data_IF_485307610770
#
_entry.id   IF_485307610770
#
_cell.length_a   1.000
_cell.length_b   1.000
_cell.length_c   1.000
_cell.angle_alpha   90.00
_cell.angle_beta   90.00
_cell.angle_gamma   90.00
#
_symmetry.space_group_name_H-M   'P 1'
#
loop_
_entity.id
_entity.type
_entity.pdbx_description
1 polymer ?
#
# COMPACT_ATOMS: atom_id res chain seq x y z
N UNK A 1 -9.00 50.11 13.77
CA UNK A 1 -10.00 49.28 14.06
C UNK A 1 -10.45 48.38 13.41
N UNK A 2 -10.02 46.73 13.18
CA UNK A 2 -10.50 45.84 12.13
C UNK A 2 -10.50 44.64 12.36
N UNK A 3 -10.76 44.29 13.39
CA UNK A 3 -11.01 42.87 14.38
C UNK A 3 -11.74 41.70 13.10
N UNK A 4 -10.82 41.12 12.83
CA UNK A 4 -11.37 39.90 11.82
C UNK A 4 -11.30 39.00 12.83
N UNK A 5 -12.29 38.03 13.42
CA UNK A 5 -13.01 37.00 14.12
C UNK A 5 -12.36 35.77 13.57
N UNK A 6 -11.54 35.21 14.72
CA UNK A 6 -11.11 33.48 14.67
C UNK A 6 -12.10 33.34 14.68
N UNK A 7 -12.50 31.89 13.58
CA UNK A 7 -13.28 30.85 13.71
C UNK A 7 -13.76 30.24 15.04
N UNK A 8 -14.84 30.01 15.66
CA UNK A 8 -14.67 28.95 16.88
C UNK A 8 -13.87 27.47 16.46
N UNK A 9 -12.88 27.16 17.99
CA UNK A 9 -12.83 26.01 17.65
C UNK A 9 -13.51 24.25 17.92
N UNK A 10 -13.60 24.16 16.87
CA UNK A 10 -14.26 22.63 17.01
C UNK A 10 -14.06 21.86 17.98
N UNK A 11 -15.24 21.21 18.69
CA UNK A 11 -15.08 20.86 20.11
C UNK A 11 -14.92 19.53 19.84
N UNK A 12 -13.76 19.11 20.20
CA UNK A 12 -12.68 17.98 20.87
C UNK A 12 -13.59 16.50 20.32
N UNK A 13 -13.25 15.41 19.26
CA UNK A 13 -13.63 14.76 19.11
C UNK A 13 -13.54 13.43 19.98
N UNK A 14 -14.76 13.54 20.74
CA UNK A 14 -14.87 12.18 21.45
C UNK A 14 -15.00 10.57 21.03
N UNK A 15 -13.70 9.85 21.60
CA UNK A 15 -13.42 8.83 21.15
C UNK A 15 -15.36 7.59 20.77
N UNK A 16 -16.16 8.13 21.25
CA UNK A 16 -17.19 7.54 21.08
C UNK A 16 -18.11 7.93 20.17
N UNK A 17 -17.54 9.49 19.04
CA UNK A 17 -18.05 9.63 17.59
C UNK A 17 -18.12 8.63 16.89
N UNK A 18 -19.32 8.45 16.31
CA UNK A 18 -19.14 7.71 14.34
C UNK A 18 -18.31 8.24 13.77
N UNK A 19 -17.13 8.29 13.72
CA UNK A 19 -16.35 8.95 12.04
C UNK A 19 -17.20 8.59 11.20
N UNK A 20 -18.08 9.61 10.64
CA UNK A 20 -18.93 9.86 10.03
C UNK A 20 -18.78 11.72 8.97
N UNK A 21 -17.34 11.42 8.19
CA UNK A 21 -17.01 12.42 7.27
C UNK A 21 -16.53 11.95 6.22
N UNK A 22 -16.37 11.97 4.82
CA UNK A 22 -15.96 11.63 3.55
C UNK A 22 -15.01 12.31 3.67
N UNK A 23 -14.27 13.21 4.61
CA UNK A 23 -13.50 14.21 4.43
C UNK A 23 -12.20 13.97 5.33
N UNK A 24 -11.14 13.40 4.81
CA UNK A 24 -9.71 13.03 5.68
C UNK A 24 -9.06 14.74 5.97
N UNK A 25 -9.81 14.82 6.83
CA UNK A 25 -8.44 15.65 7.48
C UNK A 25 -7.65 15.31 9.12
N UNK A 26 -6.51 15.84 9.02
CA UNK A 26 -5.57 15.57 9.98
C UNK A 26 -6.49 14.92 11.60
N UNK A 27 -6.76 15.85 11.99
CA UNK A 27 -7.58 15.34 13.20
C UNK A 27 -8.61 14.19 12.72
N UNK A 28 -9.13 13.80 11.92
CA UNK A 28 -10.04 12.50 11.57
C UNK A 28 -8.57 11.19 12.08
N UNK A 29 -7.59 11.40 11.22
CA UNK A 29 -6.26 10.64 11.50
C UNK A 29 -5.87 10.55 12.56
N UNK A 30 -5.89 11.34 13.62
CA UNK A 30 -5.18 11.48 14.61
C UNK A 30 -6.26 10.67 15.70
N UNK A 31 -7.54 10.42 15.42
CA UNK A 31 -8.78 9.72 16.03
C UNK A 31 -8.66 8.27 15.68
N UNK A 32 -8.49 8.36 14.66
CA UNK A 32 -8.09 6.82 14.91
C UNK A 32 -6.93 6.05 15.13
N UNK A 33 -5.59 7.11 14.85
CA UNK A 33 -4.82 6.06 16.11
C UNK A 33 -5.06 6.01 17.36
N UNK A 34 -5.89 6.94 18.06
CA UNK A 34 -6.02 6.74 19.31
C UNK A 34 -7.61 6.03 19.92
N UNK A 35 -8.31 5.88 18.70
CA UNK A 35 -9.17 4.71 19.06
C UNK A 35 -8.47 3.52 18.82
N UNK A 36 -7.61 3.52 17.97
CA UNK A 36 -7.26 2.05 18.13
C UNK A 36 -5.90 1.52 18.70
N UNK A 37 -5.48 2.55 19.70
CA UNK A 37 -5.14 2.28 20.94
C UNK A 37 -6.05 1.42 21.75
N UNK A 38 -6.80 2.21 22.20
CA UNK A 38 -7.70 2.03 23.08
C UNK A 38 -8.79 0.46 23.08
N UNK A 39 -9.04 0.61 21.65
CA UNK A 39 -9.31 -0.68 21.07
C UNK A 39 -8.78 -1.88 21.17
N UNK A 40 -7.50 -2.32 20.86
CA UNK A 40 -6.78 -2.96 21.28
C UNK A 40 -6.56 -3.24 22.30
N UNK A 41 -6.35 -2.46 23.78
CA UNK A 41 -6.31 -2.47 24.81
C UNK A 41 -7.32 -3.31 25.03
N UNK A 42 -8.61 -2.82 25.13
CA UNK A 42 -9.82 -3.68 25.57
C UNK A 42 -9.68 -4.74 25.42
N UNK A 43 -9.49 -5.28 23.43
CA UNK A 43 -9.17 -6.14 23.18
C UNK A 43 -8.54 -7.96 23.92
N UNK A 44 -7.30 -6.78 25.13
CA UNK A 44 -6.27 -7.46 25.79
C UNK A 44 -6.34 -7.44 26.91
N UNK A 45 -7.91 -6.72 27.41
CA UNK A 45 -7.98 -6.72 28.97
C UNK A 45 -7.62 -5.60 30.09
N UNK A 46 -6.79 -4.29 28.99
CA UNK A 46 -6.12 -3.91 29.76
C UNK A 46 -6.65 -2.83 30.18
N UNK A 47 -6.51 -1.91 31.29
CA UNK A 47 -7.90 -0.94 31.25
C UNK A 47 -6.82 0.36 31.00
N UNK A 48 -6.80 0.89 30.36
CA UNK A 48 -6.45 2.26 29.77
C UNK A 48 -7.30 3.71 30.83
N UNK A 49 -8.42 3.46 31.73
CA UNK A 49 -8.80 4.77 32.07
C UNK A 49 -9.79 5.30 31.49
N UNK A 50 -10.03 6.15 31.76
CA UNK A 50 -10.98 7.07 30.68
C UNK A 50 -10.08 8.00 29.21
N UNK A 51 -10.46 8.55 28.20
CA UNK A 51 -9.56 8.70 27.68
C UNK A 51 -9.63 10.63 27.80
N UNK A 52 -8.39 11.05 27.95
CA UNK A 52 -7.86 12.55 28.29
C UNK A 52 -7.55 13.23 27.61
N UNK A 53 -7.94 14.62 27.17
CA UNK A 53 -7.76 15.67 26.20
C UNK A 53 -6.18 15.98 26.43
N UNK A 54 -5.86 16.16 24.92
CA UNK A 54 -4.70 16.39 24.28
C UNK A 54 -4.33 17.31 23.61
N UNK A 55 -3.32 18.67 23.72
CA UNK A 55 -3.03 19.60 22.52
C UNK A 55 -2.08 18.75 21.69
N UNK A 56 -2.26 19.11 20.33
CA UNK A 56 -1.04 18.20 19.63
C UNK A 56 -1.07 19.38 18.77
N UNK A 57 0.03 19.49 18.46
CA UNK A 57 0.72 20.20 17.02
C UNK A 57 1.49 18.53 16.24
N UNK A 58 1.18 18.73 15.19
CA UNK A 58 1.49 17.99 14.18
C UNK A 58 1.75 18.76 12.89
N UNK A 59 3.37 18.13 12.57
CA UNK A 59 4.44 18.57 11.51
C UNK A 59 4.52 17.30 10.79
N UNK A 60 4.77 17.33 9.14
CA UNK A 60 4.98 16.14 8.32
C UNK A 60 5.39 16.86 7.13
N UNK A 61 6.44 16.11 7.16
CA UNK A 61 7.20 16.57 5.30
C UNK A 61 7.36 15.32 4.61
N UNK A 62 6.33 14.21 4.55
CA UNK A 62 5.93 13.26 3.73
C UNK A 62 4.79 13.79 2.50
N UNK A 63 5.57 14.14 1.43
CA UNK A 63 3.87 14.36 0.49
C UNK A 63 2.50 13.64 0.64
N UNK A 64 1.89 14.61 0.55
CA UNK A 64 0.15 13.89 0.68
C UNK A 64 -0.06 13.44 -1.06
N UNK A 65 -0.83 12.45 -1.01
CA UNK A 65 -1.11 11.46 -2.12
C UNK A 65 -0.23 10.93 -2.98
N UNK A 66 0.84 10.97 -2.58
CA UNK A 66 2.15 10.74 -3.30
C UNK A 66 2.57 9.07 -3.37
N UNK A 67 1.26 8.20 -2.60
CA UNK A 67 2.05 6.86 -2.69
C UNK A 67 3.26 6.32 -1.83
N UNK A 68 3.81 7.87 -0.98
CA UNK A 68 5.06 7.37 0.10
C UNK A 68 3.88 7.24 1.41
N UNK A 69 2.60 6.54 1.44
CA UNK A 69 1.96 6.33 2.95
C UNK A 69 2.16 7.13 4.30
N UNK A 70 1.84 8.72 3.65
CA UNK A 70 1.83 9.77 4.86
C UNK A 70 0.64 9.34 5.50
N UNK A 71 -0.57 9.21 5.41
CA UNK A 71 -1.48 8.59 6.31
C UNK A 71 -1.40 7.38 7.10
N UNK A 72 -0.21 6.62 6.79
CA UNK A 72 0.17 5.40 7.45
C UNK A 72 0.82 5.95 8.37
N UNK A 73 1.87 6.93 7.93
CA UNK A 73 3.10 7.49 8.90
C UNK A 73 2.43 7.86 10.14
N UNK A 74 1.26 8.98 10.00
CA UNK A 74 0.60 10.00 10.74
C UNK A 74 0.28 8.94 11.78
N UNK A 75 -1.05 7.99 11.22
CA UNK A 75 -1.38 6.85 12.36
C UNK A 75 -0.61 6.26 12.79
N UNK A 76 0.56 6.21 12.75
CA UNK A 76 1.43 5.20 13.50
C UNK A 76 1.99 6.28 14.53
N UNK A 77 2.81 7.71 14.05
CA UNK A 77 3.27 8.88 15.14
C UNK A 77 1.96 9.45 15.76
N UNK A 78 0.93 9.31 15.45
CA UNK A 78 -0.19 9.59 16.80
C UNK A 78 -0.43 8.27 17.67
N UNK A 79 -0.35 6.80 17.23
CA UNK A 79 -0.71 5.96 18.06
C UNK A 79 0.75 6.08 19.17
N UNK A 80 2.05 5.95 18.40
CA UNK A 80 3.01 6.25 18.99
C UNK A 80 3.12 6.82 20.36
N UNK A 81 2.51 8.26 19.61
CA UNK A 81 2.66 9.26 21.04
C UNK A 81 1.60 9.40 22.23
N UNK A 82 0.79 8.77 21.67
CA UNK A 82 -1.07 8.44 22.70
C UNK A 82 -0.50 6.98 23.20
N UNK A 83 0.34 6.34 23.09
CA UNK A 83 1.07 5.12 23.86
C UNK A 83 2.18 5.71 24.71
N UNK A 84 2.64 6.94 24.19
CA UNK A 84 3.72 7.44 25.22
C UNK A 84 3.21 8.28 26.44
N UNK A 85 2.36 8.92 25.75
CA UNK A 85 1.76 9.76 26.78
C UNK A 85 0.91 8.87 27.94
N UNK A 86 0.12 7.93 27.59
CA UNK A 86 -0.28 6.85 28.32
C UNK A 86 0.41 6.30 29.08
N UNK A 87 1.66 5.96 29.03
CA UNK A 87 3.08 5.17 29.57
C UNK A 87 2.96 3.84 29.43
N UNK A 88 2.17 3.79 28.04
CA UNK A 88 1.58 1.83 27.56
C UNK A 88 2.91 1.53 26.87
N UNK A 89 3.53 0.55 26.83
CA UNK A 89 4.25 0.07 25.55
C UNK A 89 3.74 -1.61 25.17
N UNK A 90 3.61 -1.34 24.02
CA UNK A 90 3.05 -2.73 23.24
C UNK A 90 4.10 -3.38 22.24
N UNK A 91 4.15 -4.74 21.95
CA UNK A 91 5.37 -5.23 20.84
C UNK A 91 5.23 -4.10 19.89
N UNK A 92 6.12 -4.24 19.24
CA UNK A 92 6.01 -3.46 18.03
C UNK A 92 5.05 -4.17 16.75
N UNK A 93 5.29 -5.27 16.66
CA UNK A 93 4.56 -6.14 15.63
C UNK A 93 3.08 -5.80 16.02
N UNK A 94 2.38 -6.10 16.91
CA UNK A 94 1.17 -5.53 17.85
C UNK A 94 0.47 -4.35 17.33
N UNK A 95 1.60 -3.32 17.07
CA UNK A 95 1.29 -1.61 17.50
C UNK A 95 1.01 -2.17 15.72
N UNK A 96 1.93 -2.40 14.68
CA UNK A 96 1.92 -2.38 13.28
C UNK A 96 0.28 -3.12 12.88
N UNK A 97 -0.54 -4.35 13.74
CA UNK A 97 -1.14 -4.76 13.07
C UNK A 97 -2.35 -4.20 13.63
N UNK A 98 -2.72 -3.87 14.15
CA UNK A 98 -4.19 -2.79 14.74
C UNK A 98 -3.66 -1.52 14.82
N UNK A 99 -2.65 -0.37 14.54
CA UNK A 99 -2.97 0.22 13.52
C UNK A 99 -3.03 0.51 11.73
N UNK A 100 -2.78 -0.43 11.27
CA UNK A 100 -3.46 -0.94 9.77
C UNK A 100 -5.14 -1.60 10.21
N UNK A 101 -5.36 -2.11 11.30
CA UNK A 101 -6.68 -2.44 11.63
C UNK A 101 -7.22 -0.99 11.80
N UNK A 102 -6.91 -0.25 12.68
CA UNK A 102 -7.77 1.21 12.91
C UNK A 102 -7.19 1.95 11.47
N UNK A 103 -6.62 2.21 10.86
CA UNK A 103 -6.23 3.12 9.68
C UNK A 103 -7.58 2.54 8.36
N UNK A 104 -8.20 1.52 8.63
CA UNK A 104 -9.72 1.23 7.56
C UNK A 104 -10.51 2.00 8.26
N UNK A 105 -10.70 2.49 9.32
CA UNK A 105 -11.70 3.02 9.72
C UNK A 105 -11.79 4.84 8.91
N UNK A 106 -11.09 5.21 8.06
CA UNK A 106 -11.29 5.69 7.41
C UNK A 106 -11.71 5.66 5.92
N UNK A 107 -11.56 4.37 5.71
CA UNK A 107 -12.45 3.94 4.52
C UNK A 107 -11.72 3.04 3.41
N UNK A 108 -10.50 3.60 3.68
CA UNK A 108 -9.55 2.47 2.77
C UNK A 108 -9.56 1.14 3.12
N UNK A 109 -9.59 0.00 2.52
CA UNK A 109 -9.08 -1.45 3.00
C UNK A 109 -8.37 -1.61 2.77
N UNK A 110 -6.72 -0.89 3.39
CA UNK A 110 -5.39 -1.04 3.29
C UNK A 110 -5.10 -2.29 3.78
N UNK A 111 -3.69 -2.83 2.96
CA UNK A 111 -3.03 -3.98 3.94
C UNK A 111 -2.12 -3.18 4.79
N UNK A 112 -1.04 -4.11 5.61
CA UNK A 112 -0.67 -3.77 7.01
C UNK A 112 0.90 -3.09 6.44
N UNK A 113 1.35 -3.06 5.19
CA UNK A 113 2.83 -2.71 4.62
C UNK A 113 3.14 -1.51 5.73
N UNK A 114 2.44 -0.59 5.21
CA UNK A 114 2.69 0.94 5.38
C UNK A 114 2.84 0.88 6.72
N UNK A 115 2.32 0.31 7.88
CA UNK A 115 2.26 0.47 8.93
C UNK A 115 3.37 -0.14 9.51
N UNK A 116 3.43 -1.58 8.81
CA UNK A 116 4.35 -2.33 9.48
C UNK A 116 5.84 -1.67 9.12
N UNK A 117 6.33 -1.05 8.01
CA UNK A 117 7.74 -0.98 8.02
C UNK A 117 7.65 0.55 9.17
N UNK A 118 6.85 1.32 9.20
CA UNK A 118 6.61 2.53 9.59
C UNK A 118 7.19 2.50 11.07
N UNK A 119 6.74 1.22 11.71
CA UNK A 119 6.96 0.93 13.40
C UNK A 119 8.10 0.24 13.50
N UNK A 120 8.50 -0.49 12.15
CA UNK A 120 9.66 -1.81 12.48
C UNK A 120 10.56 -1.35 11.79
N UNK A 121 10.82 -0.29 10.53
CA UNK A 121 11.92 -0.44 9.83
C UNK A 121 13.27 -0.35 10.93
N UNK A 122 14.12 -0.40 10.43
CA UNK A 122 15.59 -0.68 10.74
C UNK A 122 16.43 0.87 9.77
N UNK A 123 17.76 1.78 10.36
CA UNK A 123 18.25 1.86 9.75
C UNK A 123 19.61 1.28 8.85
N UNK A 124 19.80 1.17 7.76
CA UNK A 124 20.54 0.67 7.00
C UNK A 124 19.42 -0.52 6.26
N UNK A 125 18.83 -1.13 6.67
CA UNK A 125 18.08 -2.67 5.90
C UNK A 125 16.64 -2.26 5.00
N UNK A 126 16.27 -2.74 3.94
CA UNK A 126 15.16 -2.71 3.84
C UNK A 126 15.01 -4.09 4.63
N UNK A 127 12.72 -4.41 4.36
CA UNK A 127 12.84 -5.34 5.27
C UNK A 127 11.87 -6.51 4.38
N UNK A 128 11.54 -7.46 4.36
CA UNK A 128 10.67 -8.03 3.76
C UNK A 128 9.55 -8.88 5.02
N UNK A 129 8.26 -8.14 5.17
CA UNK A 129 7.65 -8.24 5.49
C UNK A 129 6.59 -9.31 5.03
N UNK A 130 6.54 -10.46 6.41
CA UNK A 130 5.46 -11.21 6.13
C UNK A 130 3.97 -11.35 6.68
N UNK A 131 3.39 -11.45 6.49
CA UNK A 131 1.73 -10.94 7.14
C UNK A 131 1.31 -12.47 7.58
N UNK A 132 0.26 -12.75 8.77
CA UNK A 132 -0.10 -13.90 9.20
C UNK A 132 0.32 -14.97 9.38
N UNK A 133 1.90 -14.95 10.93
CA UNK A 133 1.51 -13.87 11.64
C UNK A 133 2.69 -13.02 11.15
N UNK A 134 2.46 -11.50 11.46
CA UNK A 134 3.57 -10.24 10.80
C UNK A 134 5.16 -10.70 11.14
N UNK A 135 6.07 -10.48 10.33
CA UNK A 135 7.02 -10.39 10.51
C UNK A 135 7.75 -9.89 9.44
N UNK A 136 9.30 -8.87 10.35
CA UNK A 136 9.87 -8.06 9.48
C UNK A 136 11.59 -8.52 9.54
N UNK A 137 11.73 -9.41 8.32
CA UNK A 137 13.23 -9.75 8.20
C UNK A 137 13.80 -8.98 7.41
N UNK A 138 14.92 -8.43 7.89
CA UNK A 138 16.42 -7.71 7.63
C UNK A 138 16.61 -8.12 5.90
N UNK A 139 16.71 -7.27 5.03
CA UNK A 139 17.26 -7.51 3.43
C UNK A 139 18.15 -6.33 3.56
N UNK A 140 19.94 -6.88 3.51
CA UNK A 140 20.69 -5.81 3.04
C UNK A 140 20.47 -5.98 1.31
N UNK A 141 20.24 -4.49 1.39
CA UNK A 141 20.49 -4.23 -0.45
C UNK A 141 22.07 -3.97 -0.73
N UNK A 142 22.29 -4.52 -2.24
CA UNK A 142 23.69 -4.50 -2.73
C UNK A 142 24.76 -3.59 -2.49
N UNK A 143 25.56 -2.87 -2.48
CA UNK A 143 26.30 -1.69 -2.46
C UNK A 143 26.41 -1.17 -4.02
N UNK A 144 26.43 0.05 -4.11
CA UNK A 144 26.69 0.79 -5.55
C UNK A 144 25.38 1.03 -5.63
N UNK A 145 23.98 0.55 -5.51
CA UNK A 145 23.06 1.26 -6.03
C UNK A 145 22.10 2.30 -4.81
N UNK A 146 21.70 3.27 -5.49
CA UNK A 146 20.83 3.57 -4.72
C UNK A 146 19.47 4.15 -5.54
N UNK A 147 18.30 4.53 -4.48
CA UNK A 147 17.01 4.72 -4.55
C UNK A 147 16.56 6.30 -4.68
N UNK A 148 15.78 6.39 -5.90
CA UNK A 148 15.73 8.23 -6.20
C UNK A 148 14.33 8.13 -6.06
N UNK A 149 13.53 8.75 -5.51
CA UNK A 149 12.17 9.18 -4.97
C UNK A 149 11.81 10.00 -6.18
N UNK A 150 10.84 9.49 -7.61
CA UNK A 150 10.24 10.97 -8.11
C UNK A 150 8.38 10.95 -8.28
N UNK A 151 8.34 11.95 -8.06
CA UNK A 151 6.87 12.18 -7.87
C UNK A 151 6.17 12.56 -9.63
N UNK A 152 5.39 12.23 -9.92
CA UNK A 152 4.34 12.45 -11.14
C UNK A 152 3.49 13.47 -11.38
N UNK A 153 3.45 14.30 -9.94
CA UNK A 153 2.69 15.55 -10.30
C UNK A 153 1.03 15.21 -10.23
N UNK A 154 0.87 14.11 -10.46
CA UNK A 154 -0.80 13.28 -10.46
C UNK A 154 -0.96 13.20 -9.03
N UNK A 155 -2.10 13.51 -8.38
CA UNK A 155 -2.23 13.20 -6.73
C UNK A 155 -3.20 11.67 -6.92
N UNK A 156 -2.86 11.02 -5.86
CA UNK A 156 -3.23 9.69 -5.62
C UNK A 156 -4.58 9.97 -4.72
N UNK A 157 -5.99 10.27 -5.22
CA UNK A 157 -6.93 10.18 -4.46
C UNK A 157 -7.54 9.28 -3.98
N UNK A 158 -6.96 8.28 -3.12
CA UNK A 158 -7.06 6.54 -3.12
C UNK A 158 -8.17 6.74 -1.87
N UNK A 159 -8.53 7.77 -1.02
CA UNK A 159 -10.09 7.67 -0.37
C UNK A 159 -10.93 7.95 -0.74
N UNK A 160 -11.35 8.81 -2.33
CA UNK A 160 -12.12 9.31 -2.59
C UNK A 160 -12.63 8.78 -4.24
N UNK A 161 -11.18 8.04 -4.69
CA UNK A 161 -11.59 7.03 -5.44
C UNK A 161 -12.11 5.60 -5.12
N UNK A 162 -11.85 5.08 -4.05
CA UNK A 162 -11.69 4.06 -3.67
C UNK A 162 -12.71 2.94 -3.93
N UNK A 163 -13.95 3.35 -4.19
CA UNK A 163 -14.46 2.06 -4.84
C UNK A 163 -14.52 2.27 -6.00
N UNK A 164 -14.13 2.55 -6.79
CA UNK A 164 -13.62 2.81 -8.59
C UNK A 164 -12.27 1.96 -8.38
N UNK A 165 -11.20 2.60 -8.09
CA UNK A 165 -10.03 2.19 -7.97
C UNK A 165 -9.35 1.24 -6.66
N UNK A 166 -8.88 1.54 -5.11
CA UNK A 166 -7.89 0.86 -4.83
C UNK A 166 -9.05 -0.14 -3.61
N UNK A 167 -10.49 -0.13 -3.15
CA UNK A 167 -11.21 -0.52 -2.76
C UNK A 167 -11.83 -1.72 -3.75
N UNK A 168 -12.01 -1.33 -4.90
CA UNK A 168 -12.25 -1.94 -6.57
C UNK A 168 -11.61 -3.62 -6.33
N UNK A 169 -9.85 -3.13 -6.27
CA UNK A 169 -8.83 -3.86 -6.42
C UNK A 169 -8.72 -5.19 -4.79
N UNK A 170 -9.21 -4.79 -4.22
CA UNK A 170 -9.07 -5.34 -3.13
C UNK A 170 -10.30 -6.22 -2.77
N UNK A 171 -11.57 -5.96 -3.52
CA UNK A 171 -12.77 -6.79 -4.14
C UNK A 171 -12.71 -7.76 -4.95
N UNK A 172 -12.54 -7.38 -6.03
CA UNK A 172 -12.00 -8.11 -7.44
C UNK A 172 -10.72 -9.49 -6.99
N UNK A 173 -9.74 -9.28 -6.01
CA UNK A 173 -8.89 -9.88 -5.51
C UNK A 173 -9.57 -11.04 -4.93
N UNK A 174 -10.44 -10.67 -3.81
CA UNK A 174 -10.93 -11.53 -2.76
C UNK A 174 -12.30 -12.37 -3.90
N UNK A 175 -12.82 -11.61 -4.69
CA UNK A 175 -13.70 -12.56 -5.46
C UNK A 175 -12.88 -13.80 -6.44
N UNK A 176 -11.77 -13.49 -7.03
CA UNK A 176 -10.81 -14.38 -7.53
C UNK A 176 -10.32 -15.23 -6.64
N UNK A 177 -10.04 -14.95 -5.30
CA UNK A 177 -9.92 -15.63 -4.76
C UNK A 177 -11.16 -17.26 -4.05
N UNK A 178 -11.93 -16.87 -3.99
CA UNK A 178 -13.19 -17.49 -3.46
C UNK A 178 -13.95 -18.06 -5.02
N UNK A 179 -13.85 -17.74 -6.31
CA UNK A 179 -14.25 -18.23 -7.18
C UNK A 179 -12.86 -19.54 -7.53
N UNK A 180 -11.68 -19.06 -7.13
CA UNK A 180 -10.65 -19.91 -7.51
C UNK A 180 -10.91 -21.35 -6.62
N UNK A 181 -10.95 -20.64 -4.90
CA UNK A 181 -11.35 -21.95 -4.23
C UNK A 181 -12.53 -22.75 -4.84
N UNK A 182 -13.83 -22.56 -4.99
CA UNK A 182 -14.80 -23.24 -5.72
C UNK A 182 -13.89 -24.13 -6.91
N UNK A 183 -14.08 -23.58 -7.94
CA UNK A 183 -13.30 -24.19 -8.76
C UNK A 183 -12.09 -25.42 -8.54
N UNK A 184 -11.54 -25.23 -7.52
CA UNK A 184 -10.43 -26.26 -7.12
C UNK A 184 -11.39 -27.19 -6.35
N UNK A 185 -12.28 -27.19 -6.08
CA UNK A 185 -13.49 -28.11 -5.07
C UNK A 185 -13.57 -27.93 -3.75
N UNK A 186 -13.44 -26.73 -3.47
CA UNK A 186 -14.28 -26.30 -2.05
C UNK A 186 -15.47 -25.63 -2.01
N UNK A 187 -16.14 -26.63 -0.85
CA UNK A 187 -17.50 -26.13 -0.66
C UNK A 187 -18.04 -24.73 -0.71
N UNK A 188 -18.93 -24.14 -1.69
CA UNK A 188 -19.55 -22.87 -1.80
C UNK A 188 -19.52 -21.87 -0.69
N UNK A 189 -20.42 -22.88 0.19
CA UNK A 189 -20.67 -21.90 1.45
C UNK A 189 -19.50 -21.67 2.66
N UNK A 190 -18.43 -23.06 2.27
CA UNK A 190 -16.80 -22.35 2.81
C UNK A 190 -16.66 -21.20 2.34
N UNK A 191 -15.95 -21.51 1.23
CA UNK A 191 -15.34 -20.41 0.67
C UNK A 191 -16.06 -19.39 0.75
N UNK A 192 -16.70 -18.67 0.72
CA UNK A 192 -17.29 -17.52 0.47
C UNK A 192 -17.41 -16.90 2.32
N UNK A 193 -17.27 -18.00 2.66
CA UNK A 193 -17.10 -17.33 4.33
C UNK A 193 -15.74 -17.42 5.45
N UNK A 194 -14.88 -18.30 4.89
CA UNK A 194 -13.60 -18.28 5.11
C UNK A 194 -12.38 -17.84 4.20
N UNK A 195 -12.92 -17.48 2.78
CA UNK A 195 -11.74 -16.96 1.99
C UNK A 195 -11.90 -15.76 1.88
N UNK A 196 -10.90 -15.10 2.44
CA UNK A 196 -10.65 -13.82 2.16
C UNK A 196 -9.42 -12.64 1.54
N UNK A 197 -8.32 -13.87 1.09
CA UNK A 197 -7.01 -13.25 0.52
C UNK A 197 -7.35 -13.97 -0.49
N UNK A 198 -5.64 -13.80 -1.32
CA UNK A 198 -5.73 -15.00 -2.64
C UNK A 198 -4.53 -15.99 -1.94
N UNK A 199 -3.77 -15.55 -0.91
CA UNK A 199 -3.07 -16.57 -0.07
C UNK A 199 -3.85 -17.87 0.92
N UNK A 200 -4.94 -17.37 1.20
CA UNK A 200 -5.73 -18.49 1.63
C UNK A 200 -5.88 -19.77 0.91
N UNK A 201 -5.52 -19.75 -0.43
CA UNK A 201 -5.91 -20.20 -1.75
C UNK A 201 -4.99 -21.07 -2.56
N UNK A 202 -3.69 -20.02 -2.23
CA UNK A 202 -2.32 -20.48 -2.92
C UNK A 202 -2.06 -22.04 -2.56
N UNK A 203 -2.30 -22.66 -1.57
CA UNK A 203 -1.99 -23.76 -1.99
C UNK A 203 -2.56 -24.83 -2.43
N UNK A 204 -3.85 -24.59 -2.49
CA UNK A 204 -4.72 -25.24 -3.43
C UNK A 204 -4.26 -25.12 -4.90
N UNK A 205 -3.68 -23.78 -5.52
CA UNK A 205 -3.72 -23.44 -6.87
C UNK A 205 -1.93 -23.99 -7.17
N UNK A 206 -1.40 -24.05 -6.04
CA UNK A 206 0.27 -25.09 -6.09
C UNK A 206 -0.02 -26.39 -6.43
N UNK A 207 -1.29 -26.99 -5.41
CA UNK A 207 -1.49 -28.52 -5.61
C UNK A 207 -1.91 -28.64 -6.54
N UNK A 208 -2.94 -27.78 -7.56
CA UNK A 208 -3.53 -27.76 -8.70
C UNK A 208 -2.40 -28.11 -10.23
N UNK A 209 -1.06 -26.64 -9.65
CA UNK A 209 -0.19 -26.78 -10.73
C UNK A 209 0.60 -27.69 -10.63
N UNK A 210 0.70 -28.53 -9.30
CA UNK A 210 1.89 -29.68 -9.64
C UNK A 210 0.96 -30.75 -10.32
N UNK A 211 0.22 -31.51 -10.27
CA UNK A 211 -0.71 -32.14 -11.44
C UNK A 211 -0.57 -31.94 -12.64
N UNK A 212 -0.36 -30.71 -13.30
CA UNK A 212 0.31 -30.24 -14.47
C UNK A 212 1.88 -30.33 -14.44
N UNK A 213 2.22 -30.30 -13.58
CA UNK A 213 4.18 -30.05 -13.79
C UNK A 213 4.72 -28.81 -13.23
N UNK A 214 3.89 -28.19 -12.62
CA UNK A 214 4.30 -27.15 -12.11
C UNK A 214 4.30 -26.64 -10.82
N UNK A 215 5.28 -25.66 -10.22
CA UNK A 215 4.76 -24.58 -8.84
C UNK A 215 4.33 -23.33 -8.66
N UNK A 216 3.73 -23.02 -9.80
CA UNK A 216 3.53 -21.60 -10.44
C UNK A 216 1.79 -21.69 -10.11
N UNK A 217 1.94 -21.31 -8.92
CA UNK A 217 -0.13 -20.71 -8.77
C UNK A 217 -0.92 -20.17 -9.69
N UNK A 218 0.27 -19.32 -10.83
CA UNK A 218 -0.41 -19.13 -11.69
C UNK A 218 -0.92 -19.96 -12.88
N UNK A 219 -0.60 -21.17 -12.86
CA UNK A 219 -1.17 -22.41 -13.55
C UNK A 219 -2.59 -22.24 -13.35
N UNK A 220 -3.14 -22.12 -12.01
CA UNK A 220 -4.51 -22.54 -11.75
C UNK A 220 -5.16 -21.21 -12.79
N UNK A 221 -4.71 -19.93 -12.28
CA UNK A 221 -5.22 -18.80 -12.13
C UNK A 221 -5.89 -18.99 -14.21
N UNK A 222 -4.56 -19.30 -14.96
CA UNK A 222 -4.79 -19.50 -16.66
C UNK A 222 -5.83 -20.61 -16.78
N UNK A 223 -6.11 -21.61 -15.85
CA UNK A 223 -6.81 -22.45 -16.41
C UNK A 223 -8.42 -22.23 -16.04
N UNK A 224 -8.31 -22.02 -14.91
CA UNK A 224 -10.06 -21.83 -14.13
C UNK A 224 -10.47 -20.68 -13.97
N UNK A 225 -9.78 -19.01 -14.65
CA UNK A 225 -10.52 -17.75 -14.98
C UNK A 225 -10.41 -17.48 -16.30
N UNK A 226 -11.40 -17.01 -16.99
CA UNK A 226 -11.10 -16.81 -18.06
C UNK A 226 -10.96 -15.11 -17.90
N UNK A 227 -10.52 -14.85 -18.87
CA UNK A 227 -10.01 -13.36 -18.86
C UNK A 227 -11.03 -12.18 -19.42
N UNK A 228 -11.94 -12.71 -19.65
CA UNK A 228 -12.99 -11.19 -19.39
C UNK A 228 -13.53 -10.58 -18.35
N UNK A 229 -13.91 -9.54 -18.67
CA UNK A 229 -14.47 -9.37 -16.79
C UNK A 229 -15.58 -9.88 -16.41
N UNK A 230 -15.83 -10.58 -15.32
CA UNK A 230 -17.13 -11.13 -14.85
C UNK A 230 -17.98 -10.11 -14.31
N UNK A 231 -19.11 -10.80 -14.75
CA UNK A 231 -20.38 -9.89 -14.03
C UNK A 231 -21.04 -10.37 -13.16
N UNK A 232 -21.47 -9.70 -12.57
CA UNK A 232 -22.10 -9.50 -10.83
C UNK A 232 -23.13 -10.77 -10.91
N UNK A 233 -23.66 -10.84 -12.03
CA UNK A 233 -24.75 -12.24 -12.13
C UNK A 233 -24.08 -13.77 -12.23
N UNK A 234 -22.53 -13.77 -12.82
CA UNK A 234 -21.60 -14.85 -13.26
C UNK A 234 -21.28 -15.17 -11.93
N UNK A 235 -20.58 -14.34 -10.86
CA UNK A 235 -20.06 -14.56 -9.72
C UNK A 235 -20.82 -14.93 -8.35
N UNK A 236 -22.31 -14.73 -8.80
CA UNK A 236 -23.35 -15.06 -7.86
C UNK A 236 -23.79 -16.35 -8.29
N UNK A 237 -24.04 -16.78 -9.50
CA UNK A 237 -24.33 -18.17 -10.11
C UNK A 237 -23.08 -19.02 -9.90
N UNK A 238 -21.96 -18.74 -9.46
CA UNK A 238 -20.50 -19.44 -8.76
C UNK A 238 -20.58 -19.76 -7.35
N UNK A 239 -20.74 -18.74 -6.43
CA UNK A 239 -21.04 -18.59 -5.38
C UNK A 239 -22.13 -18.83 -4.76
N UNK A 240 -23.50 -18.98 -5.33
CA UNK A 240 -24.92 -19.85 -5.45
C UNK A 240 -25.65 -18.57 -3.97
N UNK A 241 -24.99 -17.73 -4.04
CA UNK A 241 -25.39 -16.49 -3.13
C UNK A 241 -25.41 -14.94 -4.11
N UNK A 242 -26.14 -14.24 -3.58
CA UNK A 242 -25.68 -12.89 -3.73
C UNK A 242 -24.68 -11.92 -3.00
N UNK A 243 -24.03 -11.08 -3.86
CA UNK A 243 -22.76 -10.80 -3.03
C UNK A 243 -22.56 -9.58 -2.61
N UNK A 244 -24.15 -9.14 -2.13
CA UNK A 244 -24.44 -8.31 -1.13
C UNK A 244 -24.60 -9.28 0.18
N UNK A 245 -25.57 -10.12 0.37
CA UNK A 245 -25.03 -10.75 1.12
C UNK A 245 -23.51 -11.72 1.33
N UNK A 246 -22.67 -11.47 0.53
CA UNK A 246 -21.03 -11.87 0.96
C UNK A 246 -20.48 -10.85 1.19
N UNK A 247 -20.84 -10.08 0.88
CA UNK A 247 -20.24 -8.56 1.62
C UNK A 247 -21.09 -7.69 2.86
N UNK A 248 -21.73 -8.50 3.24
CA UNK A 248 -23.03 -7.58 4.09
C UNK A 248 -22.49 -6.66 5.05
N UNK A 249 -21.10 -7.25 6.06
CA UNK A 249 -20.51 -7.01 6.95
C UNK A 249 -19.75 -5.90 6.67
N UNK A 250 -19.60 -5.62 4.88
CA UNK A 250 -17.95 -4.22 5.00
C UNK A 250 -19.13 -3.36 4.05
N UNK A 251 -19.30 -1.90 4.28
CA UNK A 251 -19.94 -0.97 3.78
C UNK A 251 -18.91 -0.43 2.90
N UNK A 252 -17.60 -0.98 2.58
CA UNK A 252 -16.44 -0.21 1.55
C UNK A 252 -16.89 -1.16 0.46
N UNK A 253 -16.72 -2.53 0.90
CA UNK A 253 -17.11 -3.48 -0.47
C UNK A 253 -18.21 -3.37 -0.83
N UNK A 254 -19.66 -3.13 -0.21
CA UNK A 254 -21.09 -2.70 -0.72
C UNK A 254 -20.59 -1.18 -1.44
N UNK A 255 -20.04 -0.42 -1.62
CA UNK A 255 -19.78 0.69 -1.78
C UNK A 255 -19.14 0.24 -3.98
N UNK A 256 -18.20 -0.65 -3.55
CA UNK A 256 -17.31 -1.16 -4.68
C UNK A 256 -18.69 -1.87 -5.45
N UNK A 257 -19.66 -2.67 -4.98
CA UNK A 257 -20.31 -3.35 -5.89
C UNK A 257 -21.81 -2.16 -6.74
N UNK A 258 -21.91 -1.40 -6.11
CA UNK A 258 -22.53 -0.44 -6.24
C UNK A 258 -22.21 0.51 -7.65
N UNK A 259 -20.83 0.92 -7.53
CA UNK A 259 -19.57 1.29 -8.47
C UNK A 259 -19.25 0.58 -9.71
N UNK A 260 -18.75 -0.75 -9.20
CA UNK A 260 -18.59 -1.18 -10.16
C UNK A 260 -19.41 -2.87 -10.81
N UNK A 261 -19.70 -3.13 -12.07
CA UNK A 261 -20.48 -4.03 -12.66
C UNK A 261 -19.75 -5.15 -13.25
N UNK A 262 -18.42 -5.12 -13.56
CA UNK A 262 -17.44 -5.92 -14.39
C UNK A 262 -15.93 -6.22 -13.19
N UNK A 263 -15.43 -7.47 -13.07
CA UNK A 263 -14.80 -7.51 -12.36
C UNK A 263 -13.45 -8.41 -13.24
N UNK A 264 -12.38 -8.11 -13.20
CA UNK A 264 -11.14 -8.80 -13.70
C UNK A 264 -10.36 -9.19 -12.91
N UNK A 265 -11.14 -10.73 -12.78
CA UNK A 265 -10.84 -11.65 -11.78
C UNK A 265 -9.21 -12.38 -12.28
N UNK A 266 -9.18 -12.57 -13.49
CA UNK A 266 -8.24 -13.17 -13.58
C UNK A 266 -6.70 -11.97 -13.95
N UNK A 267 -7.00 -11.03 -14.06
CA UNK A 267 -5.59 -10.17 -14.34
C UNK A 267 -5.03 -9.90 -13.16
N UNK A 268 -6.32 -9.06 -11.90
CA UNK A 268 -6.04 -9.54 -10.05
C UNK A 268 -5.20 -10.52 -9.67
N UNK A 269 -5.93 -11.95 -10.43
CA UNK A 269 -5.35 -12.83 -9.42
C UNK A 269 -3.51 -13.36 -10.17
N UNK A 270 -3.36 -13.10 -11.17
CA UNK A 270 -2.39 -13.09 -11.46
C UNK A 270 -0.97 -12.16 -11.76
N UNK A 271 -1.99 -10.66 -11.49
CA UNK A 271 -0.91 -10.01 -10.77
C UNK A 271 -0.46 -10.42 -9.34
N UNK A 272 -1.18 -10.11 -8.83
CA UNK A 272 -0.84 -11.06 -7.45
C UNK A 272 0.23 -12.08 -6.86
N UNK A 273 0.09 -13.30 -8.11
CA UNK A 273 0.85 -14.36 -7.84
C UNK A 273 2.41 -13.83 -8.36
N UNK A 274 2.04 -13.59 -9.20
CA UNK A 274 3.42 -13.12 -10.11
C UNK A 274 4.54 -11.59 -9.04
N UNK A 275 3.52 -10.74 -8.86
CA UNK A 275 3.95 -9.74 -7.60
C UNK A 275 4.67 -10.30 -6.53
N UNK A 276 4.05 -11.09 -5.94
CA UNK A 276 4.97 -12.15 -4.52
C UNK A 276 5.76 -13.25 -5.17
N UNK A 277 5.91 -13.48 -6.15
CA UNK A 277 7.10 -14.44 -6.58
C UNK A 277 8.11 -13.33 -6.65
N UNK A 278 8.15 -12.08 -7.51
CA UNK A 278 8.99 -11.15 -7.94
C UNK A 278 9.56 -10.52 -6.38
N UNK A 279 8.83 -10.09 -5.44
CA UNK A 279 9.23 -10.49 -4.02
C UNK A 279 10.29 -11.24 -3.75
N UNK A 280 10.21 -12.82 -3.57
CA UNK A 280 10.89 -13.77 -3.40
C UNK A 280 12.06 -13.28 -4.08
N UNK A 281 11.82 -13.55 -5.18
CA UNK A 281 13.11 -13.76 -6.14
C UNK A 281 14.22 -11.98 -5.76
N UNK A 282 13.02 -11.16 -5.87
CA UNK A 282 14.41 -10.00 -5.00
C UNK A 282 14.95 -10.53 -4.25
N UNK A 283 14.67 -10.91 -2.61
CA UNK A 283 15.37 -11.55 -1.97
C UNK A 283 16.42 -12.36 -2.31
N UNK A 284 16.10 -13.33 -3.00
CA UNK A 284 17.02 -14.40 -3.47
C UNK A 284 18.00 -13.75 -4.58
N UNK A 285 17.90 -12.78 -5.34
CA UNK A 285 18.54 -12.21 -5.78
C UNK A 285 19.90 -11.60 -4.84
N UNK A 286 19.04 -10.95 -3.61
CA UNK A 286 20.35 -9.85 -2.76
C UNK A 286 20.94 -10.82 -1.66
N UNK A 287 19.97 -12.34 -1.74
CA UNK A 287 21.06 -13.38 -1.13
C UNK A 287 22.18 -14.18 -1.89
N UNK A 288 22.43 -13.78 -2.73
CA UNK A 288 22.90 -14.47 -4.15
C UNK A 288 24.45 -14.71 -4.12
N UNK A 289 25.04 -15.09 -4.86
CA UNK A 289 26.57 -14.80 -5.04
C UNK A 289 26.78 -14.15 -6.24
N UNK A 290 25.97 -13.37 -7.23
CA UNK A 290 26.04 -12.08 -7.55
C UNK A 290 26.94 -11.15 -7.34
N UNK A 291 27.76 -10.34 -8.19
CA UNK A 291 28.71 -9.00 -7.96
C UNK A 291 27.36 -8.49 -7.58
N UNK A 292 27.84 -7.14 -7.04
CA UNK A 292 26.82 -6.03 -6.62
C UNK A 292 26.36 -5.38 -7.82
N UNK A 293 27.22 -5.48 -9.43
CA UNK A 293 26.62 -5.12 -10.87
C UNK A 293 25.59 -6.25 -11.10
N UNK A 294 26.05 -7.44 -10.94
CA UNK A 294 24.65 -8.23 -11.60
C UNK A 294 23.22 -8.58 -10.46
N UNK A 295 23.83 -8.35 -9.30
CA UNK A 295 22.60 -8.05 -8.28
C UNK A 295 21.34 -6.92 -9.11
N UNK A 296 22.86 -5.46 -8.79
CA UNK A 296 21.88 -4.54 -9.33
C UNK A 296 20.74 -4.66 -11.00
N UNK A 297 21.61 -5.06 -11.54
CA UNK A 297 20.96 -5.44 -12.81
C UNK A 297 19.22 -6.11 -12.32
N UNK A 298 19.74 -7.19 -11.99
CA UNK A 298 18.63 -8.43 -12.24
C UNK A 298 17.40 -7.87 -10.79
N UNK A 299 17.81 -7.33 -9.79
CA UNK A 299 16.79 -6.30 -9.16
C UNK A 299 16.21 -5.39 -9.90
N UNK A 300 16.97 -4.31 -10.65
CA UNK A 300 16.39 -3.41 -11.64
C UNK A 300 15.15 -4.10 -12.74
N UNK A 301 15.56 -5.14 -13.51
CA UNK A 301 14.93 -6.45 -14.34
C UNK A 301 13.63 -6.51 -13.20
N UNK A 302 13.55 -7.07 -12.32
CA UNK A 302 12.45 -7.34 -11.79
C UNK A 302 11.54 -5.84 -11.52
N UNK A 303 12.09 -4.63 -11.03
CA UNK A 303 11.33 -3.75 -10.71
C UNK A 303 10.87 -3.40 -12.11
N UNK A 304 11.25 -3.52 -13.27
CA UNK A 304 10.80 -3.18 -14.50
C UNK A 304 9.14 -4.18 -14.78
N UNK A 305 9.42 -5.28 -14.57
CA UNK A 305 8.43 -6.33 -14.75
C UNK A 305 7.14 -5.97 -14.14
N UNK A 306 7.44 -5.79 -12.56
CA UNK A 306 7.03 -5.10 -11.06
C UNK A 306 5.18 -4.29 -11.81
N UNK A 307 6.36 -2.92 -12.34
CA UNK A 307 5.98 -1.83 -13.21
C UNK A 307 4.88 -2.47 -14.20
N UNK A 308 5.49 -3.27 -15.36
CA UNK A 308 4.96 -3.48 -16.32
C UNK A 308 3.45 -4.50 -16.24
N UNK A 309 3.40 -5.06 -15.32
CA UNK A 309 2.57 -5.88 -14.09
C UNK A 309 1.14 -5.17 -13.51
N UNK A 310 2.02 -4.16 -12.38
CA UNK A 310 1.22 -2.64 -12.27
C UNK A 310 0.30 -2.39 -13.09
N UNK A 311 1.00 -1.63 -14.41
CA UNK A 311 -0.06 -1.05 -15.51
C UNK A 311 -0.76 -1.55 -16.05
N UNK A 312 -0.45 -2.81 -16.59
CA UNK A 312 -1.42 -3.88 -17.88
C UNK A 312 -2.40 -5.02 -16.69
N UNK A 313 -1.66 -5.44 -15.49
CA UNK A 313 -2.82 -6.24 -14.98
C UNK A 313 -3.68 -5.71 -13.72
N UNK A 314 -2.84 -5.08 -13.24
CA UNK A 314 -3.30 -4.49 -11.97
C UNK A 314 -3.83 -3.24 -12.21
N UNK A 315 -3.92 -2.66 -13.23
CA UNK A 315 -4.40 -1.31 -14.18
C UNK A 315 -4.15 0.02 -12.59
N UNK A 316 -3.54 0.28 -12.03
CA UNK A 316 -2.89 1.21 -11.46
C UNK A 316 -1.95 1.86 -11.56
N UNK A 317 -1.57 2.08 -12.70
CA UNK A 317 -0.57 3.22 -13.11
C UNK A 317 -1.14 4.57 -13.93
N UNK A 318 -0.51 5.47 -14.27
CA UNK A 318 -1.86 6.68 -14.75
C UNK A 318 -0.13 7.38 -15.95
N UNK A 319 -0.93 8.02 -16.86
CA UNK A 319 -0.13 8.46 -17.88
C UNK A 319 1.03 9.60 -17.71
N UNK A 320 0.84 9.93 -16.26
CA UNK A 320 1.94 10.75 -15.67
C UNK A 320 3.35 9.92 -15.27
N UNK A 321 2.63 8.87 -14.35
CA UNK A 321 3.28 7.96 -13.77
C UNK A 321 4.28 6.98 -15.07
N UNK A 322 3.79 6.60 -16.39
CA UNK A 322 4.30 6.00 -17.47
C UNK A 322 5.00 6.75 -17.94
N UNK A 323 5.13 7.84 -18.46
CA UNK A 323 6.08 8.85 -18.52
C UNK A 323 7.02 9.17 -17.67
N UNK A 324 6.86 9.50 -16.71
CA UNK A 324 8.10 9.59 -15.66
C UNK A 324 8.92 8.38 -15.59
N UNK A 325 8.38 6.97 -15.31
CA UNK A 325 8.91 6.05 -15.58
C UNK A 325 10.06 5.65 -16.56
N UNK A 326 9.58 5.85 -18.12
CA UNK A 326 10.43 6.20 -18.79
C UNK A 326 11.55 6.98 -19.05
N UNK A 327 11.28 8.53 -18.47
CA UNK A 327 11.98 9.15 -18.18
C UNK A 327 12.97 8.72 -17.25
N UNK A 328 13.11 8.25 -16.24
CA UNK A 328 13.71 7.73 -15.51
C UNK A 328 14.71 6.20 -16.07
N UNK A 329 13.79 5.57 -16.47
CA UNK A 329 14.96 4.51 -17.68
C UNK A 329 15.63 4.98 -18.72
N UNK A 330 15.29 6.45 -19.47
CA UNK A 330 16.32 6.55 -20.57
C UNK A 330 17.36 7.58 -19.87
N UNK A 331 17.26 7.70 -18.82
CA UNK A 331 18.34 8.47 -18.36
C UNK A 331 19.40 8.13 -17.11
N UNK A 332 19.12 7.01 -16.80
CA UNK A 332 19.85 5.69 -16.56
C UNK A 332 19.54 4.76 -15.54
N UNK A 333 18.39 4.80 -15.50
CA UNK A 333 17.79 3.44 -14.21
C UNK A 333 17.88 2.44 -14.19
N UNK A 334 18.43 1.56 -13.46
CA UNK A 334 18.65 0.21 -13.72
C UNK A 334 17.06 -0.01 -13.87
N UNK A 335 16.20 0.34 -13.27
CA UNK A 335 14.80 -0.32 -12.87
C UNK A 335 13.82 0.79 -12.62
N UNK A 336 12.74 1.15 -12.98
CA UNK A 336 11.97 2.01 -12.36
C UNK A 336 10.73 1.76 -12.27
N UNK A 337 9.77 1.65 -11.44
CA UNK A 337 8.28 1.57 -11.03
C UNK A 337 7.36 2.74 -10.77
N UNK A 338 6.52 2.29 -10.69
CA UNK A 338 5.54 3.29 -9.25
C UNK A 338 5.16 2.64 -7.91
N UNK A 339 5.43 3.55 -6.97
CA UNK A 339 5.36 2.95 -5.73
C UNK A 339 4.08 3.46 -4.65
N UNK A 340 3.69 2.56 -3.77
CA UNK A 340 2.50 2.34 -2.97
C UNK A 340 1.15 2.12 -3.51
N UNK A 341 0.14 2.88 -4.02
CA UNK A 341 -1.16 2.49 -4.23
C UNK A 341 -1.42 2.64 -6.04
N UNK A 342 -0.62 3.59 -6.30
CA UNK A 342 -0.40 4.22 -8.01
C UNK A 342 -1.98 4.85 -7.97
N UNK A 343 -2.37 5.10 -9.58
CA UNK A 343 -3.16 6.17 -9.99
C UNK A 343 -2.67 7.93 -9.57
N UNK A 344 -1.34 7.78 -9.64
CA UNK A 344 -0.64 9.35 -9.26
C UNK A 344 0.41 8.60 -8.68
N UNK A 345 0.81 9.64 -7.58
CA UNK A 345 2.04 9.55 -6.97
C UNK A 345 3.68 9.48 -6.93
N UNK A 346 4.03 8.77 -6.54
CA UNK A 346 5.97 8.36 -7.24
C UNK A 346 5.85 7.01 -7.77
N UNK A 347 7.01 7.28 -8.32
CA UNK A 347 8.10 6.07 -9.01
C UNK A 347 9.31 6.30 -7.85
N UNK A 348 9.88 4.88 -7.89
CA UNK A 348 10.82 4.22 -7.60
C UNK A 348 11.84 3.72 -8.66
N UNK A 349 13.60 4.54 -8.45
CA UNK A 349 13.93 4.00 -9.38
C UNK A 349 15.21 3.46 -8.73
N UNK A 350 15.74 2.61 -9.64
CA UNK A 350 17.39 1.95 -8.68
C UNK A 350 18.18 2.52 -9.89
N UNK A 351 19.03 2.72 -8.97
CA UNK A 351 20.23 4.17 -9.33
C UNK A 351 21.63 3.80 -9.55
N UNK A 352 22.80 3.75 -10.20
CA UNK A 352 24.23 3.05 -9.56
C UNK A 352 24.54 4.72 -8.65
N UNK A 353 25.10 4.35 -7.82
CA UNK A 353 25.19 5.59 -6.81
C UNK A 353 26.38 6.82 -7.65
N UNK A 354 27.01 6.47 -8.20
CA UNK A 354 28.41 7.35 -9.12
C UNK A 354 27.25 8.34 -9.94
N UNK A 355 26.15 7.72 -10.74
CA UNK A 355 25.36 8.70 -11.20
C UNK A 355 24.40 9.43 -10.69
N UNK A 356 23.66 9.42 -9.67
CA UNK A 356 22.65 9.52 -8.73
C UNK A 356 21.98 11.53 -9.05
N UNK A 357 23.46 11.91 -8.69
CA UNK A 357 23.25 13.76 -8.74
C UNK A 357 22.87 13.85 -10.57
N UNK A 358 23.69 13.65 -11.68
CA UNK A 358 23.47 13.57 -12.74
C UNK A 358 22.03 12.83 -13.14
N UNK A 359 21.32 12.02 -12.75
CA UNK A 359 20.30 11.21 -12.91
C UNK A 359 19.45 12.23 -12.50
N UNK A 360 19.24 12.96 -11.09
CA UNK A 360 18.35 13.99 -10.88
C UNK A 360 18.48 15.27 -11.80
N UNK A 361 19.35 15.76 -12.09
CA UNK A 361 19.56 16.88 -12.60
C UNK A 361 19.10 16.32 -13.93
N UNK A 362 19.10 15.37 -14.23
CA UNK A 362 18.52 14.94 -16.33
C UNK A 362 16.82 14.80 -15.97
N UNK A 363 16.37 13.90 -14.89
CA UNK A 363 14.59 14.69 -14.38
C UNK A 363 14.23 16.02 -14.07
N UNK A 364 15.09 16.93 -13.81
CA UNK A 364 14.78 18.10 -13.49
C UNK A 364 14.66 18.45 -15.14
N UNK A 365 15.71 18.79 -15.55
CA UNK A 365 15.50 18.79 -17.21
C UNK A 365 14.48 18.22 -17.98
N UNK A 366 13.97 16.96 -17.93
CA UNK A 366 13.18 16.32 -18.49
C UNK A 366 11.61 15.83 -18.64
N UNK A 367 11.57 15.89 -17.61
CA UNK A 367 10.75 15.81 -16.72
C UNK A 367 9.94 17.03 -16.02
N UNK A 368 10.52 17.57 -15.08
CA UNK A 368 9.78 18.75 -14.39
C UNK A 368 10.07 19.98 -15.00
N UNK A 369 11.16 20.60 -15.81
CA UNK A 369 11.27 21.84 -16.47
C UNK A 369 9.97 22.58 -16.95
N UNK A 370 9.56 21.20 -17.83
CA UNK A 370 7.85 21.73 -18.57
C UNK A 370 7.13 22.30 -17.43
N UNK A 371 7.04 21.54 -16.69
CA UNK A 371 6.00 21.62 -15.33
C UNK A 371 6.48 22.79 -14.32
N UNK A 372 7.38 23.23 -14.66
CA UNK A 372 7.68 24.25 -13.45
C UNK A 372 7.67 25.81 -14.39
N UNK A 373 7.90 25.71 -15.69
CA UNK A 373 7.52 27.13 -16.59
C UNK A 373 6.01 26.54 -17.05
N UNK A 374 5.05 25.66 -16.65
CA UNK A 374 3.62 25.79 -16.96
C UNK A 374 3.45 26.36 -15.57
N UNK A 375 3.87 26.56 -14.42
CA UNK A 375 3.71 26.96 -13.29
C UNK A 375 3.17 25.94 -12.45
N UNK A 376 2.91 24.27 -12.66
CA UNK A 376 2.50 23.48 -12.00
C UNK A 376 2.88 23.28 -10.43
N UNK A 377 4.57 23.44 -10.46
CA UNK A 377 5.26 23.39 -9.28
C UNK A 377 6.36 24.58 -9.72
N UNK A 378 6.78 24.74 -8.26
CA UNK A 378 7.63 26.08 -7.92
C UNK A 378 8.89 25.20 -8.05
N UNK A 379 10.01 26.39 -8.57
CA UNK A 379 11.59 25.75 -8.64
C UNK A 379 12.37 25.59 -7.50
N UNK A 380 11.36 26.05 -6.48
CA UNK A 380 12.45 25.91 -5.23
C UNK A 380 11.97 24.76 -3.99
N UNK A 381 10.62 24.55 -4.78
CA UNK A 381 9.71 23.18 -4.00
C UNK A 381 10.19 21.62 -4.74
N UNK A 382 11.47 21.36 -5.89
CA UNK A 382 11.77 20.52 -6.81
C UNK A 382 12.38 19.46 -5.74
N UNK A 383 13.05 20.12 -4.64
CA UNK A 383 13.42 18.90 -3.79
C UNK A 383 12.65 18.12 -2.92
N UNK A 384 11.20 18.45 -2.82
CA UNK A 384 9.94 17.61 -2.46
C UNK A 384 9.43 16.54 -3.63
N UNK A 385 10.43 16.74 -4.62
CA UNK A 385 9.77 15.94 -5.87
C UNK A 385 10.13 15.21 -6.49
N UNK A 386 11.78 14.97 -5.75
CA UNK A 386 12.46 14.24 -6.94
C UNK A 386 13.84 14.10 -5.77
N UNK A 387 13.88 13.21 -4.81
CA UNK A 387 15.34 13.12 -4.21
C UNK A 387 15.83 11.45 -3.96
N UNK A 388 16.79 11.28 -3.37
CA UNK A 388 17.69 10.07 -3.39
C UNK A 388 16.99 9.67 -1.91
N UNK A 389 16.79 8.48 -1.55
CA UNK A 389 16.75 7.95 -0.32
C UNK A 389 17.36 6.80 0.27
N UNK A 390 17.58 6.62 1.27
CA UNK A 390 18.01 5.07 2.02
C UNK A 390 17.24 4.69 3.14
N UNK A 391 17.34 3.47 3.52
CA UNK A 391 16.67 2.49 4.60
C UNK A 391 17.09 3.53 5.84
N UNK A 392 15.86 3.71 6.75
CA UNK A 392 16.03 4.69 7.45
C UNK A 392 15.39 4.08 8.98
N UNK A 393 15.09 4.28 10.30
CA UNK A 393 14.70 4.02 11.28
C UNK A 393 12.79 3.97 11.44
N UNK A 394 12.19 3.51 11.82
CA UNK A 394 11.07 3.10 12.22
C UNK A 394 10.50 4.11 12.73
N UNK A 395 9.08 4.18 13.52
CA UNK A 395 9.02 5.32 14.69
C UNK A 395 9.65 4.92 15.98
N UNK A 396 9.62 5.88 16.28
CA UNK A 396 10.22 6.86 18.07
C UNK A 396 9.47 7.70 18.64
N UNK A 397 9.68 7.89 19.83
CA UNK A 397 9.37 8.61 20.98
C UNK A 397 11.18 9.83 21.25
N UNK A 398 10.60 10.51 21.15
CA UNK A 398 11.86 11.57 21.36
C UNK A 398 11.35 12.12 22.72
N UNK A 399 12.20 12.30 23.62
CA UNK A 399 11.99 12.79 24.70
C UNK A 399 13.02 13.55 25.05
N UNK A 400 12.24 14.80 24.71
CA UNK A 400 12.85 16.34 24.20
C UNK A 400 13.43 17.28 26.01
#
# INVERSE_FOLDING_TARGET
MSTTSTPPASTPPTPTRKLTSRTTNGATTLCVGYKGVYEYARSKGIDMGEPVALDVVVDGTVPQGSGLSSSAAFVCSATIAIMGILGKNFPKKEVAQFTCKSERHIGTQSGGMDQAISIMAKPGFAELIDFNPIKATDVQLPSGGTFVIAHCLAESKKAETAATNYNNRVVECRLAAIVLAIKLGMDTKKAVTSVTTLSDVEGLCVSFAGKEGSSDPGVAVKKLLHEEPYTLVEIEKITGQSLATVFQSSQTSLDVLRAAKHFKLFQRASHVYSEARRVYAFRDTVLSKLSDEGMLKKLGDLMNDSHHSCSVLYECSCPELEELVKVCRDNGALGARLTGAGWGGCAVALVKEGIVPQFILNLKEKYYKSRIDRGVIKQSDLGLYVFASKPSSGAAILRL
#
